data_IF_708395222488
#
_entry.id   IF_708395222488
#
_cell.length_a   1.000
_cell.length_b   1.000
_cell.length_c   1.000
_cell.angle_alpha   90.00
_cell.angle_beta   90.00
_cell.angle_gamma   90.00
#
_symmetry.space_group_name_H-M   'P 1'
#
loop_
_entity.id
_entity.type
_entity.pdbx_description
1 polymer ?
#
# COMPACT_ATOMS: atom_id res chain seq x y z
N UNK A 1 -3.45 -26.37 1.91
CA UNK A 1 -2.46 -24.72 1.61
C UNK A 1 -3.35 -24.77 0.77
N UNK A 2 -4.53 -23.87 0.53
CA UNK A 2 -5.11 -23.61 -0.38
C UNK A 2 -4.36 -21.55 -0.90
N UNK A 3 -3.54 -21.78 -2.00
CA UNK A 3 -3.39 -19.98 -2.12
C UNK A 3 -4.20 -20.20 -3.40
N UNK A 4 -5.01 -19.09 -3.75
CA UNK A 4 -5.86 -18.91 -4.33
C UNK A 4 -6.17 -16.94 -4.65
N UNK A 5 -6.31 -16.64 -6.12
CA UNK A 5 -5.28 -15.82 -5.70
C UNK A 5 -6.70 -14.57 -6.19
N UNK A 6 -8.31 -14.74 -6.77
CA UNK A 6 -9.54 -14.13 -6.98
C UNK A 6 -10.73 -14.92 -6.86
N UNK A 7 -11.46 -13.87 -5.72
CA UNK A 7 -12.88 -14.63 -5.65
C UNK A 7 -13.31 -15.96 -4.59
N UNK A 8 -13.32 -16.09 -3.61
CA UNK A 8 -13.83 -16.96 -2.53
C UNK A 8 -15.80 -17.21 -2.66
N UNK A 9 -16.37 -16.00 -4.00
CA UNK A 9 -17.93 -16.11 -3.45
C UNK A 9 -18.33 -17.31 -4.06
N UNK A 10 -17.44 -17.98 -5.40
CA UNK A 10 -18.46 -19.54 -5.52
C UNK A 10 -17.77 -20.37 -5.56
N UNK A 11 -16.54 -20.49 -4.59
CA UNK A 11 -16.25 -22.13 -3.77
C UNK A 11 -16.91 -22.50 -2.43
N UNK A 12 -17.34 -23.50 -2.42
CA UNK A 12 -17.76 -24.35 -1.98
C UNK A 12 -16.69 -25.43 -1.23
N UNK A 13 -16.42 -25.81 0.29
CA UNK A 13 -15.74 -26.41 0.65
C UNK A 13 -16.60 -27.45 1.64
N UNK A 14 -16.27 -29.14 1.63
CA UNK A 14 -17.52 -30.03 2.47
C UNK A 14 -16.94 -29.53 3.64
N UNK A 15 -16.05 -29.37 4.29
CA UNK A 15 -15.26 -29.10 5.57
C UNK A 15 -15.21 -28.03 5.98
N UNK A 16 -15.39 -27.22 7.02
CA UNK A 16 -14.67 -26.23 7.93
C UNK A 16 -13.21 -26.29 8.09
N UNK A 17 -12.25 -25.00 8.02
CA UNK A 17 -11.09 -25.27 8.24
C UNK A 17 -10.59 -24.88 9.23
N UNK A 18 -9.49 -25.65 10.16
CA UNK A 18 -8.78 -24.98 11.41
C UNK A 18 -7.89 -23.68 11.10
N UNK A 19 -7.24 -23.19 10.27
CA UNK A 19 -6.42 -21.94 10.05
C UNK A 19 -6.72 -21.44 8.47
N UNK A 20 -6.56 -20.85 8.00
CA UNK A 20 -7.27 -19.68 7.02
C UNK A 20 -6.15 -19.11 6.68
N UNK A 21 -4.90 -18.84 5.64
CA UNK A 21 -3.41 -18.46 5.52
C UNK A 21 -4.19 -17.81 4.08
N UNK A 22 -4.06 -16.12 4.23
CA UNK A 22 -3.83 -15.51 2.87
C UNK A 22 -2.50 -14.54 3.00
N UNK A 23 -2.17 -13.85 1.49
CA UNK A 23 -1.41 -12.83 1.38
C UNK A 23 -2.55 -11.84 1.34
N UNK A 24 -2.87 -11.05 1.37
CA UNK A 24 -4.22 -10.05 1.03
C UNK A 24 -4.01 -8.65 1.06
N UNK A 25 -2.64 -8.13 1.90
CA UNK A 25 -1.89 -6.88 2.03
C UNK A 25 -1.91 -6.26 0.48
N UNK A 26 -2.40 -5.54 0.26
CA UNK A 26 -2.56 -4.43 -1.08
C UNK A 26 -1.27 -2.79 -0.79
N UNK A 27 -1.34 -2.25 -1.82
CA UNK A 27 -0.91 -0.74 -1.20
C UNK A 27 -1.07 -0.53 -0.23
N UNK A 28 -0.59 0.24 0.83
CA UNK A 28 -1.12 1.14 1.97
C UNK A 28 -1.87 0.14 2.76
N UNK A 29 -1.25 -0.89 3.04
CA UNK A 29 -2.82 -2.05 3.27
C UNK A 29 -3.57 -2.78 2.63
N UNK A 30 -4.64 -1.59 2.03
CA UNK A 30 -5.93 -1.91 2.28
C UNK A 30 -6.13 -1.38 0.61
N UNK A 31 -5.62 -0.93 -0.33
CA UNK A 31 -5.92 -0.63 -1.54
C UNK A 31 -5.71 -1.86 -2.41
N UNK A 32 -6.46 -1.69 -3.28
CA UNK A 32 -6.56 -3.14 -4.05
C UNK A 32 -6.18 -4.63 -2.68
N UNK A 33 -6.75 -4.63 -2.14
CA UNK A 33 -6.53 -5.68 -0.86
C UNK A 33 -7.67 -6.63 -0.52
N UNK A 34 -7.67 -7.75 -0.92
CA UNK A 34 -8.17 -8.83 -0.42
C UNK A 34 -8.96 -9.35 0.65
N UNK A 35 -9.39 -8.15 2.01
CA UNK A 35 -9.71 -8.39 3.36
C UNK A 35 -11.18 -8.69 3.40
N UNK A 36 -11.31 -7.97 2.24
CA UNK A 36 -12.89 -9.10 2.07
C UNK A 36 -13.35 -10.18 1.78
N UNK A 37 -12.19 -10.63 0.80
CA UNK A 37 -12.47 -11.98 0.73
C UNK A 37 -12.29 -13.09 1.57
N UNK A 38 -10.92 -12.18 2.20
CA UNK A 38 -10.34 -13.08 3.95
C UNK A 38 -11.57 -13.12 4.53
N UNK A 39 -12.45 -12.37 5.01
CA UNK A 39 -13.42 -12.03 5.98
C UNK A 39 -14.52 -12.85 5.32
N UNK A 40 -14.40 -13.02 4.40
CA UNK A 40 -16.01 -13.58 3.69
C UNK A 40 -15.66 -15.43 3.96
N UNK A 41 -13.92 -15.51 3.65
CA UNK A 41 -13.33 -16.83 4.08
C UNK A 41 -13.89 -17.27 5.43
N UNK A 42 -13.15 -16.63 6.49
CA UNK A 42 -13.50 -16.92 7.99
C UNK A 42 -14.95 -16.89 8.19
N UNK A 43 -15.83 -15.79 7.81
CA UNK A 43 -17.24 -16.30 8.20
C UNK A 43 -17.89 -17.69 7.73
N UNK A 44 -17.31 -18.10 6.25
CA UNK A 44 -17.93 -19.48 5.55
C UNK A 44 -17.11 -20.19 6.46
N UNK A 45 -16.00 -20.26 6.67
CA UNK A 45 -15.03 -21.65 6.75
C UNK A 45 -14.28 -21.80 7.88
N UNK A 46 -14.19 -20.65 8.72
CA UNK A 46 -13.62 -20.98 9.69
C UNK A 46 -14.17 -21.29 10.86
N UNK A 47 -13.70 -22.83 11.53
CA UNK A 47 -14.12 -23.46 12.96
C UNK A 47 -14.08 -22.41 14.06
N UNK A 48 -15.07 -22.39 14.77
CA UNK A 48 -14.95 -21.55 16.11
C UNK A 48 -13.53 -21.89 17.17
N UNK A 49 -12.70 -20.94 17.15
CA UNK A 49 -11.43 -21.31 17.42
C UNK A 49 -9.87 -21.23 16.47
N UNK A 50 -10.51 -21.41 15.48
CA UNK A 50 -9.78 -21.28 14.18
C UNK A 50 -8.77 -19.87 13.99
N UNK A 51 -7.69 -20.23 13.64
CA UNK A 51 -6.55 -18.78 13.26
C UNK A 51 -6.56 -18.49 11.95
N UNK A 52 -6.47 -17.21 11.48
CA UNK A 52 -6.02 -16.77 10.36
C UNK A 52 -4.58 -15.88 10.64
N UNK A 53 -4.04 -16.34 9.69
CA UNK A 53 -2.46 -15.66 8.77
C UNK A 53 -2.52 -14.89 7.74
N UNK A 54 -2.14 -13.38 8.21
CA UNK A 54 -1.86 -12.78 9.22
C UNK A 54 -3.41 -12.11 10.35
N UNK A 55 -3.04 -12.71 11.57
CA UNK A 55 -3.93 -12.08 12.59
C UNK A 55 -4.34 -10.65 12.66
N UNK A 56 -3.14 -10.17 12.58
CA UNK A 56 -2.74 -8.79 12.67
C UNK A 56 -2.29 -8.10 11.60
N UNK A 57 -2.58 -6.70 11.61
CA UNK A 57 -2.08 -5.71 10.42
C UNK A 57 -2.33 -4.23 10.93
N UNK A 58 -1.09 -3.32 10.88
CA UNK A 58 -0.79 -2.65 11.53
C UNK A 58 -0.25 -1.85 10.81
N UNK A 59 -0.68 -0.29 10.43
CA UNK A 59 -0.21 0.67 9.44
C UNK A 59 0.26 1.89 10.17
N UNK A 60 2.13 1.70 9.63
CA UNK A 60 2.26 2.67 10.31
C UNK A 60 2.94 4.21 9.43
N UNK A 61 3.14 5.32 10.17
CA UNK A 61 3.66 6.69 9.23
C UNK A 61 4.48 6.87 9.72
N UNK A 62 5.54 7.84 8.70
CA UNK A 62 6.41 8.83 9.43
C UNK A 62 6.71 9.74 8.01
N UNK A 63 6.49 10.89 8.94
CA UNK A 63 7.45 12.03 8.03
C UNK A 63 8.89 11.80 7.54
N UNK A 64 8.69 12.03 5.84
CA UNK A 64 9.74 11.89 5.40
C UNK A 64 10.69 13.49 4.68
N UNK A 65 11.58 12.90 4.25
CA UNK A 65 12.07 14.21 3.69
C UNK A 65 12.73 13.46 2.56
N UNK A 66 12.66 13.78 0.78
CA UNK A 66 12.77 13.75 -0.38
C UNK A 66 13.44 15.04 -1.16
N UNK A 67 14.84 15.27 -1.17
CA UNK A 67 15.17 16.60 -1.88
C UNK A 67 15.21 15.51 -3.45
N UNK A 68 15.93 14.62 -3.75
CA UNK A 68 16.53 13.97 -5.02
C UNK A 68 14.74 13.88 -6.17
N UNK A 69 13.87 13.69 -5.71
CA UNK A 69 12.39 13.80 -6.12
C UNK A 69 12.23 14.86 -6.02
N UNK A 70 12.34 15.93 -5.27
CA UNK A 70 11.65 17.31 -5.53
C UNK A 70 12.25 18.23 -6.43
N UNK A 71 13.87 17.72 -6.71
CA UNK A 71 14.72 18.62 -7.53
C UNK A 71 14.16 18.32 -8.94
N UNK A 72 14.24 16.73 -9.15
CA UNK A 72 13.63 16.17 -10.34
C UNK A 72 12.51 16.71 -10.98
N UNK A 73 11.56 16.84 -10.07
CA UNK A 73 10.22 16.67 -10.74
C UNK A 73 9.72 18.06 -10.55
N UNK A 74 10.15 18.78 -9.62
CA UNK A 74 9.47 20.28 -9.45
C UNK A 74 10.66 21.41 -9.75
N UNK A 75 11.69 21.38 -9.23
CA UNK A 75 13.17 22.42 -9.22
C UNK A 75 13.53 22.17 -10.56
N UNK A 76 13.57 20.89 -11.42
CA UNK A 76 14.10 21.08 -12.87
C UNK A 76 13.16 22.12 -13.61
N UNK A 77 11.99 22.07 -13.71
CA UNK A 77 11.42 23.41 -13.82
C UNK A 77 11.88 24.45 -14.38
N UNK A 78 13.03 24.92 -13.23
CA UNK A 78 13.43 26.69 -13.11
C UNK A 78 14.41 26.68 -14.28
N UNK A 79 14.96 25.42 -14.84
CA UNK A 79 15.93 25.26 -15.80
C UNK A 79 15.99 24.34 -16.60
N UNK A 80 15.53 24.69 -17.96
CA UNK A 80 15.20 23.64 -19.08
C UNK A 80 16.11 24.19 -19.98
N UNK A 81 17.40 23.35 -19.52
CA UNK A 81 18.73 23.63 -20.83
C UNK A 81 18.89 25.32 -21.16
N UNK A 82 18.82 26.14 -20.17
CA UNK A 82 18.81 27.70 -20.17
C UNK A 82 17.88 28.37 -20.55
N UNK A 83 16.00 27.86 -20.38
CA UNK A 83 15.17 28.16 -20.15
C UNK A 83 14.35 28.07 -19.34
N UNK A 84 14.26 29.46 -18.49
CA UNK A 84 13.30 29.51 -17.43
C UNK A 84 12.16 28.92 -17.72
N UNK A 85 11.18 28.23 -17.37
CA UNK A 85 9.89 27.44 -17.15
C UNK A 85 9.28 27.49 -15.75
N UNK A 86 9.65 27.97 -14.61
CA UNK A 86 9.50 28.17 -13.90
C UNK A 86 7.67 28.45 -13.50
N UNK A 87 7.13 28.86 -14.78
CA UNK A 87 5.84 28.74 -14.90
C UNK A 87 5.11 27.69 -14.80
N UNK A 88 5.03 26.82 -15.07
CA UNK A 88 5.09 25.24 -14.99
C UNK A 88 4.80 24.62 -13.64
N UNK A 89 5.79 25.29 -12.28
CA UNK A 89 5.95 24.61 -11.17
C UNK A 89 5.14 24.47 -10.64
N UNK A 90 3.68 25.39 -10.59
CA UNK A 90 2.81 25.26 -9.99
C UNK A 90 2.08 24.07 -10.04
N UNK A 91 1.67 23.85 -11.34
CA UNK A 91 1.27 22.56 -12.49
C UNK A 91 2.41 21.13 -11.66
N UNK A 92 3.34 21.59 -12.02
CA UNK A 92 3.81 20.28 -11.28
C UNK A 92 3.94 19.85 -10.15
N UNK A 93 3.68 20.79 -9.14
CA UNK A 93 4.10 20.67 -7.83
C UNK A 93 2.40 19.98 -7.38
N UNK A 94 1.31 20.39 -8.09
CA UNK A 94 0.06 19.45 -7.87
C UNK A 94 -0.28 18.04 -8.36
N UNK A 95 0.42 18.26 -9.63
CA UNK A 95 0.65 17.04 -10.41
C UNK A 95 1.46 15.51 -9.53
N UNK A 96 2.22 15.93 -9.20
CA UNK A 96 3.95 15.01 -8.36
C UNK A 96 2.95 14.53 -7.02
N UNK A 97 1.87 15.66 -6.59
CA UNK A 97 1.56 15.18 -5.02
C UNK A 97 -0.10 15.05 -4.81
N UNK A 98 -0.75 14.84 -6.17
CA UNK A 98 -2.08 14.88 -6.14
C UNK A 98 -2.74 13.43 -5.68
N UNK A 99 -1.37 12.41 -6.21
CA UNK A 99 -1.63 11.09 -5.95
C UNK A 99 -0.33 10.20 -4.93
N UNK A 100 -1.15 9.50 -4.43
CA UNK A 100 0.29 8.58 -3.44
C UNK A 100 0.89 7.76 -4.54
N UNK A 101 2.67 7.79 -4.09
CA UNK A 101 3.25 6.94 -4.84
C UNK A 101 3.83 6.44 -4.53
N UNK A 102 4.26 4.62 -4.73
CA UNK A 102 4.29 3.80 -4.07
C UNK A 102 6.15 3.72 -4.62
N UNK A 103 7.24 4.23 -3.74
CA UNK A 103 8.32 4.54 -3.79
C UNK A 103 8.89 3.27 -2.13
N UNK A 104 10.32 3.24 -2.78
CA UNK A 104 11.38 2.68 -2.10
C UNK A 104 12.12 4.29 -1.27
N UNK A 105 12.28 3.87 0.47
CA UNK A 105 12.33 5.41 1.18
C UNK A 105 13.66 4.56 1.48
N UNK A 106 14.81 5.38 1.32
CA UNK A 106 15.99 5.10 1.92
C UNK A 106 15.83 5.65 4.34
N UNK A 107 16.59 4.78 4.80
CA UNK A 107 16.23 5.52 6.11
C UNK A 107 16.68 6.81 6.34
N UNK A 108 17.73 7.04 6.30
CA UNK A 108 18.70 8.78 6.20
C UNK A 108 17.21 9.50 5.86
N UNK A 109 16.52 9.29 5.08
CA UNK A 109 15.07 10.16 4.44
C UNK A 109 14.06 10.06 5.43
N UNK A 110 13.82 9.53 6.57
CA UNK A 110 12.89 9.17 7.53
C UNK A 110 13.65 9.91 8.49
N UNK A 111 12.50 10.77 9.18
CA UNK A 111 12.64 11.84 10.01
C UNK A 111 12.44 11.84 11.43
N UNK A 112 11.63 10.59 11.48
CA UNK A 112 11.45 10.61 13.01
C UNK A 112 10.97 9.20 12.78
N UNK A 113 10.71 8.66 14.27
CA UNK A 113 10.29 7.01 14.06
C UNK A 113 8.95 6.82 13.77
N UNK A 114 8.47 6.02 13.69
CA UNK A 114 7.16 5.77 12.94
C UNK A 114 6.15 5.30 14.30
N UNK A 115 4.63 6.14 13.77
CA UNK A 115 3.81 5.83 14.54
C UNK A 115 2.15 5.06 14.07
N UNK A 116 1.55 4.73 14.60
CA UNK A 116 0.43 3.74 14.66
C UNK A 116 -0.72 4.55 14.63
#
# INVERSE_FOLDING_TARGET
MLTMFWSWQDVEIDDKVDVIVSEWMGYMLLYESMLGSVITARDRWLKPGGLILPSFATLYMAPISHPDRYKESIDFWRNVYGIDMSAVMPLAKQCAFEEPSVETISGENVLTWPHV
#
